data_IF_123414587398
#
_entry.id   IF_123414587398
#
_cell.length_a   1.000
_cell.length_b   1.000
_cell.length_c   1.000
_cell.angle_alpha   90.00
_cell.angle_beta   90.00
_cell.angle_gamma   90.00
#
_symmetry.space_group_name_H-M   'P 1'
#
loop_
_entity.id
_entity.type
_entity.pdbx_description
1 polymer ?
#
# COMPACT_ATOMS: atom_id res chain seq x y z
N UNK A 1 -2.44 4.31 0.78
CA UNK A 1 -1.30 5.16 0.89
C UNK A 1 -0.37 4.11 1.21
N UNK A 2 -0.02 3.76 2.47
CA UNK A 2 1.10 2.88 2.86
C UNK A 2 1.65 1.90 1.39
N UNK A 3 1.10 1.16 0.66
CA UNK A 3 1.35 0.44 -0.75
C UNK A 3 2.43 1.57 -1.74
N UNK A 4 1.88 2.57 -2.02
CA UNK A 4 2.94 3.73 -2.39
C UNK A 4 4.01 3.99 -2.03
N UNK A 5 3.90 3.94 -0.61
CA UNK A 5 5.17 4.53 0.34
C UNK A 5 6.28 3.34 -0.17
N UNK A 6 5.36 1.52 0.14
CA UNK A 6 6.46 0.65 -0.01
C UNK A 6 6.98 0.55 -1.25
N UNK A 7 6.33 0.63 -2.34
CA UNK A 7 7.22 0.87 -3.25
C UNK A 7 8.06 2.02 -3.80
N UNK A 8 7.92 3.30 -3.21
CA UNK A 8 8.90 4.08 -3.17
C UNK A 8 10.39 3.77 -2.49
N UNK A 9 10.05 3.43 -1.14
CA UNK A 9 11.09 2.89 -0.37
C UNK A 9 11.96 1.85 -1.00
N UNK A 10 11.22 0.97 -1.75
CA UNK A 10 11.77 -0.24 -2.39
C UNK A 10 11.71 -1.41 -1.58
N UNK A 11 10.88 -1.27 -0.65
CA UNK A 11 10.16 -2.43 -0.13
C UNK A 11 9.69 -3.96 -0.72
N UNK A 12 9.78 -3.97 -2.08
CA UNK A 12 9.22 -5.30 -2.60
C UNK A 12 10.33 -5.64 -3.43
N UNK A 13 10.51 -6.98 -3.41
CA UNK A 13 11.39 -8.05 -3.80
C UNK A 13 10.32 -8.89 -4.85
N UNK A 14 10.88 -8.88 -5.78
CA UNK A 14 10.01 -10.25 -6.70
C UNK A 14 11.17 -11.43 -6.18
N UNK A 15 10.74 -12.49 -6.23
CA UNK A 15 11.31 -14.07 -6.12
C UNK A 15 10.49 -15.20 -6.79
N UNK A 16 11.06 -15.41 -7.85
CA UNK A 16 10.66 -16.54 -8.55
C UNK A 16 9.24 -16.12 -9.24
N UNK A 17 7.96 -17.21 -8.31
CA UNK A 17 6.35 -17.09 -8.39
C UNK A 17 5.72 -16.30 -7.74
N UNK A 18 6.78 -15.46 -6.21
CA UNK A 18 6.04 -14.40 -5.38
C UNK A 18 6.93 -12.98 -5.30
N UNK A 19 6.44 -12.20 -4.17
CA UNK A 19 7.17 -10.98 -3.69
C UNK A 19 7.02 -11.03 -2.36
N UNK A 20 8.18 -10.36 -1.69
CA UNK A 20 8.45 -10.12 -0.55
C UNK A 20 8.36 -8.76 -0.24
N UNK A 21 7.35 -8.09 0.43
CA UNK A 21 7.31 -6.85 0.97
C UNK A 21 7.40 -6.82 2.09
N UNK A 22 9.03 -6.07 2.33
CA UNK A 22 9.24 -5.66 4.05
C UNK A 22 7.96 -4.26 4.84
N UNK A 23 8.01 -4.36 5.70
CA UNK A 23 7.40 -3.45 6.79
C UNK A 23 8.13 -2.16 6.65
N UNK A 24 7.57 -0.88 7.18
CA UNK A 24 7.86 0.09 7.17
C UNK A 24 9.28 0.91 8.06
N UNK A 25 9.45 -0.70 9.32
CA UNK A 25 10.54 -0.40 10.24
C UNK A 25 11.67 -1.95 10.04
N UNK A 26 11.54 -2.63 8.62
CA UNK A 26 12.50 -3.33 8.22
C UNK A 26 12.21 -4.45 8.95
N UNK A 27 11.51 -4.76 10.10
CA UNK A 27 11.42 -6.21 11.40
C UNK A 27 10.48 -7.09 10.79
N UNK A 28 9.50 -6.69 9.37
CA UNK A 28 8.84 -8.20 9.35
C UNK A 28 8.63 -8.02 7.38
N UNK A 29 8.65 -9.13 7.30
CA UNK A 29 8.77 -9.63 6.02
C UNK A 29 7.11 -9.94 5.17
N UNK A 30 6.69 -9.79 4.40
CA UNK A 30 5.59 -10.59 3.76
C UNK A 30 5.61 -11.00 2.07
N UNK A 31 4.59 -12.31 2.58
CA UNK A 31 4.77 -13.05 0.83
C UNK A 31 3.65 -12.80 0.61
N UNK A 32 3.25 -12.10 -0.73
CA UNK A 32 2.78 -11.79 -1.64
C UNK A 32 2.73 -12.88 -2.95
N UNK A 33 1.77 -13.44 -3.42
CA UNK A 33 1.17 -14.20 -4.46
C UNK A 33 0.17 -13.46 -5.18
N UNK A 34 0.50 -13.55 -6.54
CA UNK A 34 -0.89 -12.92 -7.39
C UNK A 34 -0.91 -14.10 -8.96
N UNK A 35 -2.03 -14.53 -8.80
CA UNK A 35 -2.10 -15.56 -9.85
C UNK A 35 -3.54 -15.08 -10.52
N UNK A 36 -3.53 -14.34 -11.20
CA UNK A 36 -4.80 -13.75 -12.50
C UNK A 36 -5.58 -13.10 -10.70
N UNK A 37 -6.54 -13.22 -10.52
CA UNK A 37 -7.57 -12.70 -9.95
C UNK A 37 -6.80 -12.94 -8.47
N UNK A 38 -6.93 -14.16 -8.25
CA UNK A 38 -6.46 -14.68 -6.96
C UNK A 38 -5.15 -14.35 -6.31
N UNK A 39 -5.14 -13.68 -5.20
CA UNK A 39 -4.55 -12.85 -4.51
C UNK A 39 -4.07 -13.48 -2.93
N UNK A 40 -3.05 -13.81 -2.69
CA UNK A 40 -2.26 -13.61 -1.35
C UNK A 40 -1.43 -12.90 -0.71
N UNK A 41 -1.54 -12.88 0.73
CA UNK A 41 -0.49 -12.49 1.25
C UNK A 41 -0.85 -12.95 3.04
N UNK A 42 0.56 -13.10 3.30
CA UNK A 42 0.44 -13.59 5.12
C UNK A 42 0.83 -12.48 5.76
N UNK A 43 0.56 -11.40 5.76
CA UNK A 43 0.21 -10.14 6.85
C UNK A 43 -0.97 -10.14 7.47
N UNK A 44 -0.83 -9.50 8.83
CA UNK A 44 -1.89 -10.16 9.53
C UNK A 44 -3.54 -9.20 9.14
N UNK A 45 -3.43 -8.41 8.63
CA UNK A 45 -4.48 -7.73 8.11
C UNK A 45 -5.54 -8.16 6.85
N UNK A 46 -4.63 -8.92 5.78
CA UNK A 46 -4.96 -9.90 5.06
C UNK A 46 -5.73 -11.17 5.49
N UNK A 47 -4.80 -11.72 6.44
CA UNK A 47 -4.81 -13.03 7.52
C UNK A 47 -6.36 -13.18 7.88
N UNK A 48 -5.89 -11.89 9.25
CA UNK A 48 -6.89 -12.08 10.31
C UNK A 48 -8.26 -10.92 10.24
N UNK A 49 -8.31 -10.21 9.27
CA UNK A 49 -9.29 -8.98 9.16
C UNK A 49 -9.99 -8.91 8.05
N UNK A 50 -9.44 -10.44 7.24
CA UNK A 50 -10.24 -10.78 5.53
C UNK A 50 -10.60 -9.54 4.23
N UNK A 51 -9.13 -8.67 4.41
CA UNK A 51 -9.38 -7.48 3.15
C UNK A 51 -8.06 -7.43 2.89
N UNK A 52 -8.01 -7.22 1.78
CA UNK A 52 -6.36 -6.75 0.59
C UNK A 52 -5.68 -6.42 1.67
N UNK A 53 -4.46 -6.54 2.34
CA UNK A 53 -3.97 -5.20 2.55
C UNK A 53 -3.22 -4.54 1.69
N UNK A 54 -2.07 -3.37 2.28
CA UNK A 54 -1.15 -2.95 1.51
C UNK A 54 -0.07 -3.85 0.53
N UNK A 55 0.51 -5.08 1.33
CA UNK A 55 1.15 -5.83 0.00
C UNK A 55 1.08 -6.25 -0.79
N UNK A 56 -0.22 -6.63 -0.53
CA UNK A 56 -0.87 -6.70 -1.98
C UNK A 56 -1.61 -5.65 -2.74
N UNK A 57 -2.38 -5.09 -2.58
CA UNK A 57 -1.94 -3.50 -2.94
C UNK A 57 -1.05 -3.10 -4.00
N UNK A 58 0.17 -3.21 -2.83
CA UNK A 58 1.55 -2.57 -3.49
C UNK A 58 1.88 -3.41 -5.03
N UNK A 59 2.40 -4.95 -4.82
CA UNK A 59 2.09 -5.60 -6.16
C UNK A 59 1.25 -5.59 -6.88
N UNK A 60 -0.18 -5.27 -6.26
CA UNK A 60 -1.12 -5.32 -8.28
C UNK A 60 -0.72 -3.62 -8.81
N UNK A 61 -0.20 -2.92 -8.03
CA UNK A 61 0.37 -1.62 -8.90
C UNK A 61 1.80 -2.32 -9.18
N UNK A 62 2.43 -2.52 -8.91
CA UNK A 62 3.89 -2.97 -9.57
C UNK A 62 3.43 -4.28 -10.93
N UNK A 63 2.62 -4.69 -10.41
CA UNK A 63 2.30 -5.34 -12.06
C UNK A 63 1.22 -5.03 -13.33
N UNK A 64 0.69 -3.46 -12.58
CA UNK A 64 -0.22 -2.64 -13.98
C UNK A 64 -1.13 -3.00 -13.64
N UNK A 65 -1.86 -3.63 -12.87
CA UNK A 65 -3.20 -3.89 -12.38
C UNK A 65 -3.79 -3.46 -11.44
N UNK A 66 -3.51 -2.45 -10.85
CA UNK A 66 -4.08 -1.25 -10.31
C UNK A 66 -3.68 0.33 -10.49
N UNK A 67 -4.46 1.22 -10.41
CA UNK A 67 -3.64 2.43 -11.05
C UNK A 67 -2.38 2.19 -9.83
N UNK A 68 -1.31 3.68 -10.49
CA UNK A 68 -0.16 3.62 -9.80
C UNK A 68 0.00 5.46 -10.20
N UNK A 69 0.81 6.23 -9.18
CA UNK A 69 1.55 7.39 -9.44
C UNK A 69 2.55 7.65 -9.06
N UNK A 70 3.49 7.43 -10.09
CA UNK A 70 5.01 7.86 -9.20
C UNK A 70 5.00 9.24 -8.39
N UNK A 71 4.50 10.02 -9.15
CA UNK A 71 5.20 11.24 -8.23
C UNK A 71 4.11 11.05 -6.52
N UNK A 72 2.96 10.82 -6.55
CA UNK A 72 2.25 10.84 -5.02
C UNK A 72 3.51 9.65 -4.36
N UNK A 73 3.46 8.34 -4.97
CA UNK A 73 4.61 7.55 -4.60
C UNK A 73 5.92 7.81 -3.69
N UNK A 74 6.48 8.61 -4.59
CA UNK A 74 7.82 9.63 -4.65
C UNK A 74 7.71 10.73 -3.43
N UNK A 75 6.62 10.85 -2.73
CA UNK A 75 6.67 11.65 -2.07
C UNK A 75 5.83 11.14 -0.75
N UNK A 76 5.80 9.90 -0.91
CA UNK A 76 5.14 9.27 0.27
C UNK A 76 6.34 7.84 0.63
N UNK A 77 7.74 8.44 0.04
CA UNK A 77 8.82 7.87 0.53
C UNK A 77 9.34 7.83 2.04
N UNK A 78 10.02 7.16 2.91
CA UNK A 78 10.62 7.39 4.34
C UNK A 78 9.47 8.05 5.35
N UNK A 79 7.73 7.50 5.01
CA UNK A 79 7.48 7.77 5.99
C UNK A 79 6.83 6.58 7.05
N UNK A 80 7.44 6.50 8.01
CA UNK A 80 7.71 5.27 9.44
C UNK A 80 6.16 5.07 9.40
N UNK A 81 5.15 4.80 8.72
CA UNK A 81 4.09 4.23 9.11
C UNK A 81 3.36 3.43 10.26
N UNK A 82 4.51 2.00 10.37
CA UNK A 82 4.26 1.22 11.49
C UNK A 82 3.86 2.30 12.68
N UNK A 83 5.31 3.21 13.32
CA UNK A 83 5.19 4.29 14.33
C UNK A 83 4.12 4.98 14.82
N UNK A 84 3.69 5.55 13.41
CA UNK A 84 2.44 6.72 13.29
C UNK A 84 1.12 5.59 13.26
N UNK A 85 1.27 4.86 12.80
CA UNK A 85 -0.39 3.75 13.90
C UNK A 85 -0.52 3.55 14.87
N UNK A 86 0.68 3.19 15.18
CA UNK A 86 1.16 2.46 16.73
C UNK A 86 0.37 4.06 17.93
N UNK A 87 1.53 4.66 17.65
CA UNK A 87 1.33 6.20 18.10
C UNK A 87 -0.04 6.67 17.66
N UNK A 88 -0.90 6.62 16.87
CA UNK A 88 -2.44 7.26 17.17
C UNK A 88 -3.30 6.66 17.33
N UNK A 89 -2.89 5.12 16.54
CA UNK A 89 -4.01 3.99 16.86
C UNK A 89 -5.55 4.35 16.07
N UNK A 90 -5.34 5.84 15.04
CA UNK A 90 -6.52 6.26 14.32
C UNK A 90 -6.24 6.17 13.44
N UNK A 91 -6.54 5.68 12.13
CA UNK A 91 -6.34 5.84 10.56
C UNK A 91 -6.51 6.91 9.92
N UNK A 92 -7.72 7.39 10.26
CA UNK A 92 -8.04 9.15 9.57
C UNK A 92 -7.14 10.11 10.18
N UNK A 93 -6.33 10.41 11.76
CA UNK A 93 -5.55 10.69 12.29
C UNK A 93 -4.68 10.57 11.30
N UNK A 94 -3.38 9.36 11.29
CA UNK A 94 -2.35 9.33 10.95
C UNK A 94 -2.35 9.30 9.02
N UNK A 95 -3.74 9.43 8.37
CA UNK A 95 -3.83 10.12 6.82
C UNK A 95 -4.10 11.66 6.45
N UNK A 96 -4.63 12.04 7.62
CA UNK A 96 -4.41 13.57 7.58
C UNK A 96 -2.97 13.95 7.84
N UNK A 97 -2.39 13.77 8.79
CA UNK A 97 -0.95 13.92 9.36
C UNK A 97 0.09 14.04 7.92
N UNK A 98 -0.45 13.26 7.20
CA UNK A 98 0.62 12.44 6.18
C UNK A 98 -0.19 13.19 4.86
N UNK A 99 -0.59 13.56 4.59
CA UNK A 99 -1.44 14.29 3.66
C UNK A 99 -1.10 15.77 3.53
N UNK A 100 -1.01 16.44 5.20
CA UNK A 100 -0.83 17.51 5.02
C UNK A 100 0.58 17.73 5.24
N UNK A 101 1.13 16.85 5.53
CA UNK A 101 2.86 16.54 5.53
C UNK A 101 3.60 16.28 3.85
N UNK A 102 2.38 15.63 3.33
CA UNK A 102 3.25 15.88 1.81
C UNK A 102 2.46 17.17 0.80
N UNK A 103 1.67 17.52 1.33
CA UNK A 103 1.11 18.95 1.04
C UNK A 103 1.93 19.79 0.85
N UNK A 104 2.64 20.55 2.71
CA UNK A 104 3.23 21.17 2.78
C UNK A 104 4.90 21.22 2.09
N UNK A 105 5.29 19.95 2.34
CA UNK A 105 6.77 19.67 2.03
C UNK A 105 6.67 19.25 0.53
N UNK A 106 6.37 18.85 -0.51
CA UNK A 106 6.31 18.09 -1.39
C UNK A 106 5.36 18.59 -2.72
N UNK A 107 4.46 19.90 -2.36
CA UNK A 107 3.70 20.70 -3.11
C UNK A 107 2.52 19.86 -3.91
N UNK A 108 2.18 18.65 -3.41
CA UNK A 108 1.26 17.79 -3.91
C UNK A 108 -0.32 17.91 -3.16
N UNK A 109 -1.04 18.32 -3.87
CA UNK A 109 -2.55 18.99 -3.21
C UNK A 109 -3.03 17.27 -3.07
N UNK A 110 -3.78 17.65 -1.47
CA UNK A 110 -4.76 16.27 -0.67
C UNK A 110 -5.69 15.59 -1.94
N UNK A 111 -6.32 16.68 -2.44
CA UNK A 111 -6.96 16.33 -3.84
C UNK A 111 -6.95 15.13 -4.20
N UNK A 112 -5.41 15.57 -5.20
CA UNK A 112 -4.43 14.61 -5.83
C UNK A 112 -4.59 13.07 -5.21
N UNK A 113 -4.11 12.75 -4.03
CA UNK A 113 -3.64 12.07 -2.94
C UNK A 113 -5.03 11.30 -3.09
N UNK A 114 -6.11 12.07 -2.80
CA UNK A 114 -7.76 11.88 -3.09
C UNK A 114 -7.72 11.07 -4.00
N UNK A 115 -8.15 11.16 -5.14
CA UNK A 115 -7.97 10.70 -6.38
C UNK A 115 -7.39 9.90 -6.98
N UNK A 116 -5.99 9.63 -6.21
CA UNK A 116 -5.31 8.24 -6.59
C UNK A 116 -6.06 7.04 -5.56
N UNK A 117 -6.37 7.53 -4.64
CA UNK A 117 -7.02 6.41 -3.34
C UNK A 117 -8.09 6.25 -4.31
N UNK A 118 -9.09 6.89 -4.50
CA UNK A 118 -10.55 6.38 -4.87
C UNK A 118 -10.64 5.61 -6.22
N UNK A 119 -9.35 6.10 -7.20
CA UNK A 119 -9.22 5.30 -8.17
C UNK A 119 -8.56 3.96 -8.26
N UNK A 120 -7.54 3.59 -6.77
CA UNK A 120 -7.54 2.34 -6.71
C UNK A 120 -8.41 1.48 -6.01
N UNK A 121 -9.26 2.20 -4.88
CA UNK A 121 -10.42 1.84 -4.61
C UNK A 121 -12.01 1.12 -5.33
N UNK A 122 -11.96 2.06 -6.18
CA UNK A 122 -12.70 1.71 -7.30
C UNK A 122 -12.12 0.40 -8.72
N UNK A 123 -10.75 0.39 -8.76
CA UNK A 123 -10.51 -0.77 -9.59
C UNK A 123 -10.13 -1.89 -8.43
N UNK A 124 -10.33 -2.07 -7.26
CA UNK A 124 -10.32 -2.94 -6.54
C UNK A 124 -11.88 -3.45 -6.23
N UNK A 125 -12.96 -2.54 -6.84
CA UNK A 125 -14.35 -2.69 -6.44
C UNK A 125 -14.45 -3.48 -7.72
N UNK A 126 -13.98 -3.31 -8.98
CA UNK A 126 -14.40 -3.47 -10.32
C UNK A 126 -13.69 -5.36 -10.62
N UNK A 127 -12.59 -5.23 -9.90
CA UNK A 127 -11.66 -6.70 -10.65
C UNK A 127 -12.77 -7.32 -8.87
N UNK A 128 -12.77 -8.45 -9.16
CA UNK A 128 -13.08 -9.44 -8.28
C UNK A 128 -11.68 -10.60 -7.60
N UNK A 129 -11.09 -9.79 -7.46
CA UNK A 129 -10.09 -10.05 -7.18
C UNK A 129 -10.37 -10.73 -5.38
N UNK A 130 -9.83 -12.24 -5.20
CA UNK A 130 -10.19 -13.01 -4.44
C UNK A 130 -8.54 -13.55 -3.72
N UNK A 131 -9.51 -13.57 -2.32
CA UNK A 131 -8.06 -14.41 -1.66
C UNK A 131 -7.56 -16.19 -1.24
N UNK A 132 -6.67 -16.30 -1.80
CA UNK A 132 -6.27 -16.99 -1.35
C UNK A 132 -6.53 -17.90 -0.02
N UNK A 133 -7.14 -19.03 0.22
CA UNK A 133 -6.89 -19.22 1.66
C UNK A 133 -5.82 -20.31 2.13
#
# INVERSE_FOLDING_TARGET
MEALGAIADGRITKVNDHYIVTSSEGDRKYTVKVEGEKVFSDDNGTKFRNYIGYPIIAVLMLEGKLPFDKRISEALKGIDWKKLNETYKNYSVVERIIKEKVSKEKGINESEIDGIIESVLNELRRHSFYKAT
#
